data_IF_942634961760
#
_entry.id   IF_942634961760
#
_cell.length_a   1.000
_cell.length_b   1.000
_cell.length_c   1.000
_cell.angle_alpha   90.00
_cell.angle_beta   90.00
_cell.angle_gamma   90.00
#
_symmetry.space_group_name_H-M   'P 1'
#
loop_
_entity.id
_entity.type
_entity.pdbx_description
1 polymer ?
#
# COMPACT_ATOMS: atom_id res chain seq x y z
N UNK A 1 33.70 3.95 -74.46
CA UNK A 1 32.97 5.30 -73.35
C UNK A 1 31.42 4.40 -72.83
N UNK A 2 31.50 4.64 -71.47
CA UNK A 2 30.11 4.22 -70.63
C UNK A 2 29.20 3.12 -71.39
N UNK A 3 29.18 1.93 -70.47
CA UNK A 3 29.06 1.67 -69.40
C UNK A 3 28.02 2.34 -67.99
N UNK A 4 26.73 1.98 -68.19
CA UNK A 4 25.63 2.73 -67.08
C UNK A 4 24.15 2.09 -67.36
N UNK A 5 24.38 0.80 -67.58
CA UNK A 5 22.47 0.32 -67.56
C UNK A 5 22.41 -1.38 -67.04
N UNK A 6 23.05 -1.54 -66.41
CA UNK A 6 23.01 -2.97 -65.29
C UNK A 6 22.96 -2.42 -63.82
N UNK A 7 23.74 -1.56 -63.53
CA UNK A 7 23.29 -0.72 -61.67
C UNK A 7 22.36 -1.05 -60.85
N UNK A 8 21.10 -0.76 -61.82
CA UNK A 8 19.57 0.06 -61.50
C UNK A 8 18.41 -0.99 -61.46
N UNK A 9 18.34 -1.98 -62.46
CA UNK A 9 18.02 -2.98 -62.15
C UNK A 9 17.74 -4.10 -60.66
N UNK A 10 18.87 -4.22 -60.04
CA UNK A 10 19.01 -5.22 -58.97
C UNK A 10 19.27 -4.54 -57.74
N UNK A 11 18.85 -3.14 -57.63
CA UNK A 11 19.45 -2.46 -56.40
C UNK A 11 17.36 -2.29 -55.80
N UNK A 12 16.65 -2.40 -56.89
CA UNK A 12 14.92 -2.29 -56.30
C UNK A 12 14.22 -3.87 -56.09
N UNK A 13 15.11 -4.65 -56.08
CA UNK A 13 14.32 -6.14 -55.63
C UNK A 13 14.98 -6.49 -54.43
N UNK A 14 15.67 -5.82 -53.62
CA UNK A 14 16.42 -6.26 -51.85
C UNK A 14 15.70 -5.69 -51.25
N UNK A 15 14.65 -4.87 -51.00
CA UNK A 15 13.51 -4.39 -50.46
C UNK A 15 12.40 -5.10 -50.19
N UNK A 16 12.15 -5.82 -50.79
CA UNK A 16 10.31 -6.44 -51.11
C UNK A 16 10.67 -7.82 -50.67
N UNK A 17 12.11 -8.88 -49.51
CA UNK A 17 11.60 -10.15 -49.56
C UNK A 17 11.65 -10.07 -48.18
N UNK A 18 12.23 -9.15 -47.46
CA UNK A 18 13.24 -9.04 -45.89
C UNK A 18 11.81 -9.05 -44.78
N UNK A 19 10.99 -8.35 -44.73
CA UNK A 19 10.13 -7.83 -43.67
C UNK A 19 9.37 -8.59 -43.09
N UNK A 20 8.73 -9.99 -43.56
CA UNK A 20 7.65 -10.64 -42.95
C UNK A 20 8.70 -11.84 -41.98
N UNK A 21 9.70 -12.07 -41.75
CA UNK A 21 9.95 -13.19 -41.06
C UNK A 21 10.64 -12.77 -39.70
N UNK A 22 10.64 -11.24 -39.40
CA UNK A 22 10.96 -11.18 -37.91
C UNK A 22 9.74 -10.45 -37.42
N UNK A 23 8.65 -10.79 -37.44
CA UNK A 23 7.72 -9.84 -37.39
C UNK A 23 6.77 -10.96 -36.10
N UNK A 24 6.72 -12.27 -36.39
CA UNK A 24 6.50 -13.37 -35.51
C UNK A 24 7.41 -13.70 -34.83
N UNK A 25 8.48 -13.50 -34.31
CA UNK A 25 9.13 -14.05 -33.23
C UNK A 25 9.34 -12.77 -32.12
N UNK A 26 8.77 -11.31 -32.46
CA UNK A 26 8.99 -10.65 -31.22
C UNK A 26 7.97 -9.89 -30.38
N UNK A 27 6.52 -10.77 -30.72
CA UNK A 27 5.55 -10.53 -29.66
C UNK A 27 5.19 -11.36 -28.81
N UNK A 28 5.97 -12.63 -28.61
CA UNK A 28 6.14 -13.57 -27.74
C UNK A 28 6.56 -12.82 -25.99
N UNK A 29 7.39 -11.80 -26.25
CA UNK A 29 8.37 -11.36 -25.13
C UNK A 29 7.93 -10.12 -24.56
N UNK A 30 6.84 -9.41 -25.18
CA UNK A 30 5.92 -8.37 -24.47
C UNK A 30 5.12 -8.57 -23.51
N UNK A 31 4.82 -9.73 -22.89
CA UNK A 31 3.75 -10.10 -21.72
C UNK A 31 4.13 -9.62 -20.43
N UNK A 32 4.66 -8.49 -20.81
CA UNK A 32 4.26 -7.57 -19.47
C UNK A 32 2.67 -7.98 -19.17
N UNK A 33 2.47 -9.18 -18.13
CA UNK A 33 1.33 -9.19 -17.47
C UNK A 33 0.70 -7.61 -16.76
N UNK A 34 0.24 -6.61 -17.73
CA UNK A 34 -0.73 -5.23 -17.46
C UNK A 34 -1.67 -6.17 -16.02
N UNK A 35 -1.22 -5.90 -14.79
CA UNK A 35 -2.05 -6.27 -13.99
C UNK A 35 -3.03 -5.39 -13.98
N UNK A 36 -3.84 -5.36 -13.76
CA UNK A 36 -5.48 -4.58 -14.69
C UNK A 36 -5.36 -4.19 -13.10
N UNK A 37 -5.43 -2.86 -13.01
CA UNK A 37 -5.60 -2.25 -11.73
C UNK A 37 -6.56 -1.75 -11.13
N UNK A 38 -7.40 -2.47 -9.93
CA UNK A 38 -8.28 -2.94 -9.49
C UNK A 38 -8.80 -0.89 -8.96
N UNK A 39 -9.59 -0.92 -9.43
CA UNK A 39 -9.96 0.97 -9.01
C UNK A 39 -11.46 0.63 -8.21
N UNK A 40 -11.50 1.52 -6.99
CA UNK A 40 -13.16 1.86 -6.46
C UNK A 40 -13.14 3.18 -6.98
N UNK A 41 -14.69 3.27 -6.68
CA UNK A 41 -15.19 4.47 -6.38
C UNK A 41 -15.98 4.74 -5.21
N UNK A 42 -15.44 5.96 -3.96
CA UNK A 42 -16.06 6.47 -2.89
C UNK A 42 -17.11 6.93 -2.78
N UNK A 43 -17.92 6.90 -2.22
CA UNK A 43 -19.51 7.63 -2.88
C UNK A 43 -19.31 9.01 -2.14
N UNK A 44 -18.41 10.10 -2.76
CA UNK A 44 -18.25 11.43 -2.77
C UNK A 44 -17.41 11.99 -4.23
N UNK A 45 -17.66 13.26 -4.01
CA UNK A 45 -16.85 13.68 -4.95
C UNK A 45 -15.66 13.98 -5.32
N UNK A 46 -14.75 13.59 -6.20
CA UNK A 46 -13.21 12.79 -6.60
C UNK A 46 -12.62 11.77 -5.54
N UNK A 47 -14.20 10.60 -5.75
CA UNK A 47 -13.83 9.52 -5.13
C UNK A 47 -13.11 7.95 -5.79
N UNK A 48 -12.83 8.39 -6.72
CA UNK A 48 -11.54 7.18 -7.41
C UNK A 48 -10.68 6.89 -6.72
N UNK A 49 -10.20 5.59 -6.50
CA UNK A 49 -9.21 5.40 -5.79
C UNK A 49 -8.46 4.21 -6.08
N UNK A 50 -7.17 3.79 -5.94
CA UNK A 50 -6.61 2.74 -6.13
C UNK A 50 -6.70 1.88 -4.78
N UNK A 51 -7.48 -0.23 -5.45
CA UNK A 51 -7.11 -0.91 -4.39
C UNK A 51 -5.64 -1.62 -4.79
N UNK A 52 -4.70 -1.92 -4.25
CA UNK A 52 -3.63 -2.10 -3.65
C UNK A 52 -3.17 -2.99 -2.77
N UNK A 53 -2.42 -4.35 -2.89
CA UNK A 53 -2.34 -5.18 -1.88
C UNK A 53 -1.09 -4.76 -1.64
N UNK A 54 -0.01 -4.31 -0.25
CA UNK A 54 0.69 -4.29 0.25
C UNK A 54 1.11 -5.68 0.82
N UNK A 55 2.25 -5.78 1.21
CA UNK A 55 2.89 -7.06 2.14
C UNK A 55 2.17 -7.04 3.41
N UNK A 56 1.45 -8.70 3.44
CA UNK A 56 0.86 -8.94 4.70
C UNK A 56 -0.63 -8.25 4.87
N UNK A 57 -1.35 -7.48 4.07
CA UNK A 57 -2.34 -6.99 3.27
C UNK A 57 -3.07 -7.64 2.23
N UNK A 58 -4.56 -7.71 2.03
CA UNK A 58 -5.18 -7.71 1.10
C UNK A 58 -5.08 -6.76 0.54
N UNK A 59 -5.63 -6.22 -0.84
CA UNK A 59 -5.96 -5.25 -1.38
C UNK A 59 -7.02 -3.91 -0.54
N UNK A 60 -6.36 -2.96 -0.07
CA UNK A 60 -7.03 -2.16 0.39
C UNK A 60 -7.16 -0.69 -0.49
N UNK A 61 -8.09 0.22 -0.34
CA UNK A 61 -8.08 1.49 -0.43
C UNK A 61 -7.22 2.72 -0.39
N UNK A 62 -5.96 2.81 -1.44
CA UNK A 62 -4.94 3.65 -1.17
C UNK A 62 -5.27 5.06 -1.55
N UNK A 63 -4.81 6.14 -0.24
CA UNK A 63 -4.86 7.57 -0.17
C UNK A 63 -3.83 8.30 -0.80
N UNK A 64 -3.18 7.50 -0.05
CA UNK A 64 -1.43 7.89 -0.39
C UNK A 64 -0.65 6.86 -0.54
N UNK A 65 0.56 6.94 -1.08
CA UNK A 65 1.42 5.71 -0.79
C UNK A 65 2.56 6.22 -0.19
N UNK A 66 3.16 7.79 -0.01
CA UNK A 66 4.16 8.18 1.18
C UNK A 66 3.47 9.44 1.47
N UNK A 67 3.32 9.39 3.00
CA UNK A 67 3.48 8.01 3.52
C UNK A 67 2.11 7.39 3.28
N UNK A 68 2.39 5.52 3.36
CA UNK A 68 1.05 5.29 3.10
C UNK A 68 -0.49 5.41 3.97
N UNK A 69 -1.24 5.61 3.22
CA UNK A 69 -2.68 5.56 4.15
C UNK A 69 -3.19 4.50 2.78
N UNK A 70 -3.96 3.80 4.35
CA UNK A 70 -4.79 2.66 3.12
C UNK A 70 -6.11 2.37 3.97
N UNK A 71 -7.34 2.32 3.29
CA UNK A 71 -8.42 2.85 4.10
C UNK A 71 -8.84 1.39 3.80
N UNK A 72 -9.91 0.34 4.48
CA UNK A 72 -10.41 -0.90 4.73
C UNK A 72 -11.60 -0.89 3.81
N UNK A 73 -11.85 -1.26 2.56
CA UNK A 73 -13.31 -1.49 1.96
C UNK A 73 -14.43 -2.00 3.04
N UNK A 74 -15.54 -1.02 3.04
CA UNK A 74 -16.60 -0.98 3.61
C UNK A 74 -17.18 -2.39 3.68
N UNK A 75 -17.40 -3.21 3.10
CA UNK A 75 -17.23 -4.45 2.78
C UNK A 75 -16.95 -5.28 4.09
N UNK A 76 -15.61 -5.02 4.72
CA UNK A 76 -15.21 -6.25 5.38
C UNK A 76 -15.56 -6.01 6.76
N UNK A 77 -16.69 -4.98 7.07
CA UNK A 77 -17.24 -5.08 8.30
C UNK A 77 -18.39 -5.67 8.54
N UNK A 78 -18.82 -6.54 7.28
CA UNK A 78 -19.72 -7.51 7.60
C UNK A 78 -19.12 -8.62 7.82
N UNK A 79 -17.75 -9.35 7.40
CA UNK A 79 -17.16 -10.53 7.61
C UNK A 79 -17.42 -10.81 9.19
N UNK A 80 -17.33 -9.90 9.97
CA UNK A 80 -17.52 -9.88 11.60
C UNK A 80 -16.69 -8.85 12.38
N UNK A 81 -17.54 -8.82 13.70
CA UNK A 81 -16.68 -7.88 14.47
C UNK A 81 -15.29 -7.37 14.99
N UNK A 82 -14.26 -8.80 14.34
CA UNK A 82 -12.78 -8.09 14.78
C UNK A 82 -12.30 -8.08 13.08
N UNK A 83 -11.92 -7.24 12.80
CA UNK A 83 -11.39 -6.57 11.53
C UNK A 83 -10.31 -7.52 11.18
N UNK A 84 -10.25 -8.09 10.44
CA UNK A 84 -8.98 -9.12 9.76
C UNK A 84 -7.61 -8.25 10.19
N UNK A 85 -6.38 -8.51 10.59
CA UNK A 85 -5.14 -7.90 10.48
C UNK A 85 -4.77 -7.50 8.97
N UNK A 86 -4.59 -8.55 8.12
CA UNK A 86 -4.69 -8.18 6.69
C UNK A 86 -5.66 -7.15 5.93
N UNK A 87 -6.62 -6.76 6.91
CA UNK A 87 -7.75 -5.44 6.33
C UNK A 87 -7.89 -4.64 6.88
N UNK A 88 -7.24 -4.37 8.00
CA UNK A 88 -6.79 -3.22 8.97
C UNK A 88 -6.60 -2.22 8.20
N UNK A 89 -6.84 -0.72 8.31
CA UNK A 89 -6.81 0.66 8.08
C UNK A 89 -5.20 0.45 8.35
N UNK A 90 -4.77 1.39 7.17
CA UNK A 90 -3.14 2.32 7.87
C UNK A 90 -3.06 3.45 8.03
N UNK A 91 -2.94 4.06 8.90
CA UNK A 91 -2.73 5.86 8.47
C UNK A 91 -0.71 5.98 9.14
N UNK A 92 -0.09 6.44 8.59
CA UNK A 92 1.14 7.39 8.42
C UNK A 92 0.86 9.30 8.20
N UNK A 93 1.88 9.60 8.99
CA UNK A 93 1.82 11.10 9.00
C UNK A 93 3.41 10.97 8.15
N UNK A 94 4.44 10.30 8.21
CA UNK A 94 5.83 10.93 8.06
C UNK A 94 6.35 9.91 6.98
N UNK A 95 7.38 9.87 6.00
CA UNK A 95 7.23 9.22 4.81
C UNK A 95 8.40 8.28 5.23
N UNK A 96 8.90 8.98 6.17
CA UNK A 96 10.69 7.80 7.01
C UNK A 96 10.36 7.01 7.32
N UNK A 97 9.32 6.01 6.83
CA UNK A 97 8.68 5.14 8.14
C UNK A 97 10.34 3.60 8.00
N UNK A 98 10.48 3.08 9.67
CA UNK A 98 11.13 2.48 9.29
C UNK A 98 10.44 0.94 8.52
N UNK A 99 11.22 0.07 7.40
CA UNK A 99 10.76 -0.85 6.19
C UNK A 99 11.53 -2.14 6.95
N UNK A 100 12.49 -2.33 8.01
CA UNK A 100 12.81 -3.38 8.72
C UNK A 100 13.15 -2.87 9.92
N UNK A 101 12.74 -4.23 11.14
CA UNK A 101 13.15 -3.77 12.69
C UNK A 101 14.12 -4.97 13.15
N UNK A 102 15.03 -4.79 13.75
CA UNK A 102 15.60 -6.22 14.50
C UNK A 102 14.67 -6.06 16.15
N UNK A 103 13.85 -6.96 16.24
CA UNK A 103 12.95 -7.27 17.24
C UNK A 103 13.75 -6.90 18.55
N UNK A 104 14.69 -7.98 18.37
CA UNK A 104 15.54 -8.41 19.66
C UNK A 104 16.69 -7.36 19.72
N UNK A 105 16.94 -6.53 19.08
CA UNK A 105 17.75 -5.13 19.83
C UNK A 105 16.83 -3.99 19.57
N UNK A 106 15.76 -4.34 19.59
CA UNK A 106 14.49 -2.86 19.74
C UNK A 106 14.49 -2.79 21.16
N UNK A 107 14.37 -1.32 21.67
CA UNK A 107 14.30 -0.82 23.17
C UNK A 107 13.41 0.65 23.37
N UNK A 108 12.61 0.16 24.07
CA UNK A 108 11.65 1.55 24.63
C UNK A 108 12.30 2.12 25.43
N UNK A 109 12.15 3.33 25.53
CA UNK A 109 12.98 4.49 26.41
C UNK A 109 11.86 4.94 27.35
N UNK A 110 11.73 5.01 28.18
CA UNK A 110 10.50 5.82 29.13
C UNK A 110 11.59 6.49 30.22
N UNK A 111 10.61 7.59 29.65
CA UNK A 111 11.42 8.86 30.55
C UNK A 111 10.40 10.40 30.31
N UNK A 112 10.77 11.33 30.98
CA UNK A 112 9.63 12.11 31.65
C UNK A 112 9.73 12.73 33.13
N UNK A 113 9.38 13.44 33.08
CA UNK A 113 9.33 14.47 34.85
C UNK A 113 8.61 13.14 35.98
N UNK A 114 7.44 12.18 35.64
CA UNK A 114 6.50 11.39 35.99
C UNK A 114 7.56 9.99 36.61
N UNK A 115 8.81 10.08 35.57
CA UNK A 115 9.21 8.66 35.75
C UNK A 115 10.26 8.40 36.53
N UNK A 116 10.94 9.83 37.52
CA UNK A 116 11.79 9.67 38.56
C UNK A 116 13.30 9.57 38.14
N UNK A 117 13.32 8.40 37.51
CA UNK A 117 15.04 8.55 36.83
C UNK A 117 13.70 7.60 35.06
N UNK A 118 14.51 7.88 34.07
CA UNK A 118 14.59 7.54 32.80
C UNK A 118 15.18 6.07 32.61
N UNK A 119 14.70 5.19 31.93
CA UNK A 119 14.76 3.74 32.21
C UNK A 119 14.51 3.02 30.52
N UNK A 120 15.13 2.07 30.23
CA UNK A 120 14.94 1.34 29.05
C UNK A 120 14.63 0.22 29.13
N UNK A 121 13.34 -0.39 28.28
CA UNK A 121 13.01 -1.62 28.31
C UNK A 121 13.35 -2.26 27.06
N UNK A 122 13.56 -3.46 26.69
CA UNK A 122 13.90 -4.73 26.06
C UNK A 122 12.38 -5.12 25.36
N UNK A 123 12.27 -5.47 24.23
CA UNK A 123 11.38 -6.38 23.96
C UNK A 123 10.86 -7.64 24.74
N UNK A 124 12.17 -8.11 24.82
CA UNK A 124 11.96 -9.35 25.54
C UNK A 124 11.81 -9.51 27.49
N UNK A 125 12.17 -8.28 27.64
CA UNK A 125 11.87 -7.78 29.01
C UNK A 125 10.23 -7.33 29.17
N UNK A 126 9.80 -6.30 28.23
CA UNK A 126 8.47 -5.86 27.93
C UNK A 126 7.32 -7.79 27.91
N UNK A 127 8.02 -8.61 27.30
CA UNK A 127 6.98 -9.86 27.21
C UNK A 127 7.22 -10.72 28.39
N UNK A 128 8.24 -10.80 29.44
CA UNK A 128 8.72 -11.59 30.45
C UNK A 128 8.52 -11.38 31.49
N UNK A 129 8.55 -9.73 32.20
CA UNK A 129 9.07 -9.01 33.52
C UNK A 129 7.59 -9.11 33.28
N UNK A 130 6.68 -8.21 32.71
CA UNK A 130 5.18 -7.79 32.89
C UNK A 130 4.19 -8.97 32.66
N UNK A 131 2.84 -8.89 33.35
CA UNK A 131 1.46 -9.51 33.52
C UNK A 131 0.90 -9.05 32.11
N UNK A 132 0.62 -10.04 31.12
CA UNK A 132 -0.17 -8.88 29.86
C UNK A 132 -1.56 -9.12 30.12
N UNK A 133 -2.16 -8.15 29.29
CA UNK A 133 -3.35 -7.91 29.31
C UNK A 133 -4.11 -8.06 27.90
N UNK A 134 -5.49 -8.74 27.43
CA UNK A 134 -5.91 -8.26 26.48
C UNK A 134 -7.32 -7.64 26.35
N UNK A 135 -7.40 -6.39 25.39
CA UNK A 135 -8.37 -5.67 25.37
C UNK A 135 -8.86 -5.43 23.78
N UNK A 136 -10.24 -5.69 23.52
CA UNK A 136 -10.93 -5.35 22.46
C UNK A 136 -11.22 -4.05 22.55
N UNK A 137 -10.77 -3.49 21.22
CA UNK A 137 -10.74 -2.16 21.19
C UNK A 137 -11.25 -1.35 19.36
N UNK A 138 -11.80 -0.88 19.41
CA UNK A 138 -12.19 -0.11 17.83
C UNK A 138 -10.67 1.19 18.17
N UNK A 139 -10.02 0.68 16.82
CA UNK A 139 -8.62 2.35 16.71
C UNK A 139 -10.01 3.02 15.29
N UNK A 140 -10.18 4.23 15.52
CA UNK A 140 -10.52 4.59 14.67
C UNK A 140 -9.69 6.25 14.04
N UNK A 141 -9.49 6.50 13.05
CA UNK A 141 -8.78 7.66 12.44
C UNK A 141 -9.71 8.94 13.06
N UNK A 142 -9.42 9.78 13.63
CA UNK A 142 -10.10 11.30 14.22
C UNK A 142 -10.48 11.77 12.83
N UNK A 143 -10.33 11.94 11.47
CA UNK A 143 -10.44 11.87 10.11
C UNK A 143 -11.86 10.92 9.55
N UNK A 144 -12.28 9.60 10.37
CA UNK A 144 -12.57 9.05 9.33
C UNK A 144 -13.97 9.47 8.95
N UNK A 145 -14.51 9.20 7.77
CA UNK A 145 -15.91 9.81 6.86
C UNK A 145 -15.64 11.56 6.42
N UNK A 146 -14.37 12.25 6.39
CA UNK A 146 -14.19 13.38 6.05
C UNK A 146 -14.48 13.44 4.88
N UNK A 147 -14.50 12.66 3.77
CA UNK A 147 -15.13 13.13 2.48
C UNK A 147 -16.40 12.70 2.30
N UNK A 148 -17.62 13.01 3.50
CA UNK A 148 -18.75 13.43 3.09
C UNK A 148 -18.95 14.59 4.03
N UNK A 149 -17.91 15.34 4.03
CA UNK A 149 -18.66 16.80 4.95
C UNK A 149 -18.58 17.45 3.89
N UNK A 150 -20.02 18.24 4.47
CA UNK A 150 -20.24 19.63 3.41
C UNK A 150 -20.49 20.65 4.01
N UNK A 151 -19.62 21.82 4.12
CA UNK A 151 -18.78 21.73 2.54
C UNK A 151 -17.17 21.02 2.44
N UNK A 152 -17.05 20.86 1.93
CA UNK A 152 -15.68 19.65 2.03
C UNK A 152 -14.71 20.59 2.50
N UNK A 153 -13.77 20.03 3.22
CA UNK A 153 -12.78 20.02 4.60
C UNK A 153 -11.39 19.20 3.78
N UNK A 154 -10.19 20.16 4.36
CA UNK A 154 -8.77 19.96 3.93
C UNK A 154 -8.15 18.67 4.89
N UNK A 155 -7.49 17.86 4.59
CA UNK A 155 -6.76 16.23 5.06
C UNK A 155 -7.15 15.21 3.92
N UNK A 156 -7.10 13.87 4.26
CA UNK A 156 -7.27 12.78 3.91
C UNK A 156 -9.02 12.24 3.76
N UNK A 157 -9.53 12.11 2.30
CA UNK A 157 -10.25 12.22 2.31
C UNK A 157 -11.19 10.44 1.93
N UNK A 158 -11.34 10.46 3.63
CA UNK A 158 -11.87 9.23 3.47
C UNK A 158 -13.26 8.86 3.38
N UNK A 159 -13.40 7.90 3.10
CA UNK A 159 -15.02 7.45 3.67
C UNK A 159 -14.53 6.60 4.85
N UNK A 160 -15.78 5.37 5.24
CA UNK A 160 -16.34 5.10 6.37
C UNK A 160 -14.99 4.04 7.12
N UNK A 161 -13.96 3.59 6.66
CA UNK A 161 -13.07 2.38 6.49
C UNK A 161 -11.77 2.98 7.34
N UNK A 162 -11.64 3.88 7.90
CA UNK A 162 -10.83 4.79 8.74
C UNK A 162 -10.71 3.91 10.01
N UNK A 163 -11.21 2.29 10.02
CA UNK A 163 -11.09 2.74 11.57
C UNK A 163 -11.44 0.67 11.74
N UNK A 164 -11.29 0.42 12.91
CA UNK A 164 -11.14 -1.08 12.53
C UNK A 164 -10.85 -1.58 14.15
N UNK A 165 -11.60 -3.01 14.48
CA UNK A 165 -11.90 -3.24 16.03
C UNK A 165 -10.64 -4.51 15.75
N UNK A 166 -9.64 -4.58 17.15
CA UNK A 166 -9.28 -5.55 16.82
C UNK A 166 -9.14 -6.32 18.66
N UNK A 167 -8.43 -7.10 19.01
CA UNK A 167 -7.87 -7.84 19.96
C UNK A 167 -6.51 -7.48 20.45
N UNK A 168 -5.97 -6.27 21.28
CA UNK A 168 -5.21 -6.05 21.42
C UNK A 168 -4.13 -7.00 23.00
N UNK A 169 -3.15 -7.60 22.73
CA UNK A 169 -2.58 -7.85 23.69
C UNK A 169 -1.25 -6.91 24.34
N UNK A 170 -0.94 -6.59 25.50
CA UNK A 170 0.12 -5.70 25.64
C UNK A 170 0.43 -5.81 27.25
N UNK A 171 1.28 -4.78 27.59
CA UNK A 171 1.48 -4.28 28.71
C UNK A 171 0.50 -2.88 29.29
N UNK A 172 -0.20 -2.87 30.35
CA UNK A 172 -0.66 -1.68 30.85
C UNK A 172 0.11 -0.86 30.81
N UNK A 173 0.24 0.81 30.21
CA UNK A 173 0.59 1.80 30.41
C UNK A 173 1.02 2.23 32.09
#
# INVERSE_FOLDING_TARGET
MNNDHHANRLRRRLIAGGASALASAGLGMLSRSAFAQTTGELPFANGKRNLVAYPEKRPLIVLTSRPPQLETPFEVFNDGLITPNDAFFVRYHNAGIPTSIDGDKHVIKIGGNAAGKPYELTLSQLRTEFKPVEMVAVNQCSGNSRGFFNPRVTGGQLANGAMGNARWVGVPL
#
